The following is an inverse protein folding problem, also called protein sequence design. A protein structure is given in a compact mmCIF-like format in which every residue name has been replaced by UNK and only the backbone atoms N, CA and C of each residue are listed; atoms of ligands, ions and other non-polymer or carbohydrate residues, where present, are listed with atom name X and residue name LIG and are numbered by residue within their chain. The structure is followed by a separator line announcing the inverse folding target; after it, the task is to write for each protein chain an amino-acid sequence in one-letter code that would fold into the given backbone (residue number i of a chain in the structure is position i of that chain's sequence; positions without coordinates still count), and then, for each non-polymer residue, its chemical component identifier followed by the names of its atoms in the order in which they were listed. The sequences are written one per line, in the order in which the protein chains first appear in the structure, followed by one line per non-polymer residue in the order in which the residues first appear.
data_IF_193439761947
#
_entry.id   IF_193439761947
#
_cell.length_a   1.000
_cell.length_b   1.000
_cell.length_c   1.000
_cell.angle_alpha   90.00
_cell.angle_beta   90.00
_cell.angle_gamma   90.00
#
_symmetry.space_group_name_H-M   'P 1'
#
loop_
_entity.id
_entity.type
_entity.pdbx_description
1 polymer ?
#
# COMPACT_ATOMS: atom_id res chain seq x y z
N UNK A 1 0.63 1.60 23.72
CA UNK A 1 -0.88 1.47 22.73
C UNK A 1 -0.70 0.54 21.18
N UNK A 2 -1.42 -0.18 21.43
CA UNK A 2 -1.02 -1.41 20.15
C UNK A 2 -1.93 -1.02 19.28
N UNK A 3 -1.34 -0.94 18.27
CA UNK A 3 -2.31 -0.80 16.79
C UNK A 3 -2.24 -2.23 16.43
N UNK A 4 -3.74 -2.55 16.78
CA UNK A 4 -3.96 -3.96 15.77
C UNK A 4 -5.08 -4.31 14.65
N UNK A 5 -5.40 -2.50 14.24
CA UNK A 5 -6.10 -2.47 12.91
C UNK A 5 -5.27 -2.48 11.74
N UNK A 6 -5.58 -3.27 10.80
CA UNK A 6 -4.93 -3.37 9.79
C UNK A 6 -4.99 -2.51 8.96
N UNK A 7 -4.21 -1.90 8.48
CA UNK A 7 -3.92 -0.70 7.98
C UNK A 7 -2.74 -0.70 6.77
N UNK A 8 -2.55 0.24 5.62
CA UNK A 8 -1.58 -0.07 4.06
C UNK A 8 -1.26 1.04 3.57
N UNK A 9 -0.16 1.64 3.67
CA UNK A 9 -0.01 2.49 2.98
C UNK A 9 1.08 2.24 1.71
N UNK A 10 0.78 2.51 0.54
CA UNK A 10 1.99 2.09 -0.09
C UNK A 10 1.97 2.47 -1.36
N UNK A 11 2.79 3.60 -1.67
CA UNK A 11 3.83 4.20 -2.72
C UNK A 11 4.62 3.75 -3.16
N UNK A 12 4.78 3.63 -4.57
CA UNK A 12 5.56 2.68 -5.38
C UNK A 12 5.80 3.90 -6.87
N UNK A 13 6.87 4.56 -7.49
CA UNK A 13 7.17 4.94 -8.54
C UNK A 13 8.28 4.76 -9.00
N UNK A 14 9.30 5.16 -10.23
CA UNK A 14 10.59 4.83 -10.26
C UNK A 14 11.86 5.11 -9.85
N UNK A 15 12.55 4.00 -8.87
CA UNK A 15 13.35 4.47 -7.66
C UNK A 15 13.08 4.91 -6.65
N UNK A 16 11.86 4.81 -6.69
CA UNK A 16 11.45 4.69 -5.01
C UNK A 16 10.30 3.96 -4.35
N UNK A 17 10.03 3.75 -3.15
CA UNK A 17 8.96 3.17 -2.48
C UNK A 17 9.06 3.12 -1.24
N UNK A 18 7.58 3.78 -0.65
CA UNK A 18 7.26 3.74 0.76
C UNK A 18 6.07 2.75 1.44
N UNK A 19 6.20 2.20 1.90
CA UNK A 19 5.31 1.78 2.78
C UNK A 19 4.99 1.82 4.17
N UNK A 20 3.93 1.66 4.77
CA UNK A 20 3.69 1.45 6.50
C UNK A 20 2.42 0.44 6.10
N UNK A 21 2.37 -0.46 6.76
CA UNK A 21 1.97 -1.30 7.64
C UNK A 21 1.71 -1.57 8.47
N UNK A 22 0.47 -1.73 8.94
CA UNK A 22 0.23 -2.10 10.54
C UNK A 22 -0.52 -3.75 10.47
N UNK A 23 -0.70 -4.46 11.19
CA UNK A 23 -1.87 -5.89 11.21
C UNK A 23 -1.19 -6.57 12.78
N UNK A 24 -1.70 -6.84 13.45
CA UNK A 24 -1.72 -7.63 14.36
C UNK A 24 -0.64 -7.04 15.48
N UNK A 25 -0.87 -5.65 15.91
CA UNK A 25 0.25 -5.63 16.45
C UNK A 25 1.28 -5.12 16.04
N UNK A 26 1.87 -5.65 14.91
CA UNK A 26 3.12 -4.72 14.22
C UNK A 26 2.80 -4.08 13.45
N UNK A 27 4.14 -3.23 13.08
CA UNK A 27 4.02 -1.71 12.28
C UNK A 27 5.05 -1.86 11.65
N UNK A 28 5.46 -1.94 10.03
CA UNK A 28 6.42 -2.10 9.45
C UNK A 28 6.47 -1.12 8.59
N UNK A 29 7.59 -0.32 8.33
CA UNK A 29 7.53 1.17 7.52
C UNK A 29 8.91 0.93 6.63
N UNK A 30 8.91 1.10 5.57
CA UNK A 30 9.96 0.66 4.21
C UNK A 30 9.93 1.68 4.03
N UNK A 31 11.37 1.90 3.66
CA UNK A 31 11.47 2.98 2.32
C UNK A 31 12.43 2.83 1.46
N UNK A 32 12.40 2.96 0.88
CA UNK A 32 13.68 2.45 -0.66
C UNK A 32 13.44 4.29 -1.58
N UNK A 33 15.05 4.46 -1.80
CA UNK A 33 15.47 5.73 -2.48
C UNK A 33 16.63 5.27 -3.19
N UNK A 34 16.31 5.00 -4.59
CA UNK A 34 17.07 4.46 -5.14
C UNK A 34 17.36 3.05 -4.84
N UNK A 35 19.29 3.10 -4.45
CA UNK A 35 19.19 1.81 -3.87
C UNK A 35 19.61 1.39 -2.57
N UNK A 36 19.09 2.93 -1.48
CA UNK A 36 18.95 2.51 -0.56
C UNK A 36 17.62 2.07 0.29
N UNK A 37 17.33 0.82 0.86
CA UNK A 37 16.94 0.65 1.87
C UNK A 37 17.07 0.33 3.12
N UNK A 38 15.87 1.25 3.86
CA UNK A 38 15.28 1.28 5.54
C UNK A 38 14.40 0.60 5.24
N UNK A 39 14.16 -0.89 6.58
CA UNK A 39 13.21 -1.36 6.96
C UNK A 39 12.75 -1.20 8.66
N UNK A 40 11.83 -0.83 9.05
CA UNK A 40 11.55 -0.14 10.49
C UNK A 40 10.41 -1.30 10.91
N UNK A 41 10.63 -2.63 11.86
CA UNK A 41 9.87 -3.24 12.09
C UNK A 41 9.54 -3.39 13.62
N UNK A 42 8.30 -2.78 13.99
CA UNK A 42 7.95 -2.67 15.06
C UNK A 42 6.93 -3.90 15.86
N UNK A 43 7.40 -4.20 17.04
CA UNK A 43 6.04 -5.21 17.99
C UNK A 43 6.54 -4.53 19.02
N UNK A 44 5.77 -5.36 20.64
CA UNK A 44 5.62 -5.15 21.53
C UNK A 44 6.44 -5.01 22.63
N UNK A 45 7.66 -5.85 21.85
CA UNK A 45 8.93 -6.55 22.48
C UNK A 45 9.80 -6.33 21.34
N UNK A 46 10.09 -6.09 20.03
CA UNK A 46 11.41 -5.87 19.24
C UNK A 46 10.70 -4.64 18.79
N UNK A 47 12.23 -3.30 18.31
CA UNK A 47 12.32 -2.79 17.78
C UNK A 47 13.58 -2.48 16.61
N UNK A 48 13.74 -3.36 15.41
CA UNK A 48 14.25 -3.52 14.85
C UNK A 48 14.05 -2.12 13.80
N UNK A 49 15.40 -2.58 13.35
CA UNK A 49 15.77 -1.07 12.17
C UNK A 49 16.80 -1.91 11.29
N UNK A 50 16.60 -2.17 10.21
CA UNK A 50 17.36 -3.04 9.45
C UNK A 50 17.80 -1.54 8.10
N UNK A 51 18.95 -1.02 7.57
CA UNK A 51 18.94 -0.10 7.07
C UNK A 51 20.57 -0.72 6.42
N UNK A 52 20.88 -0.89 4.57
CA UNK A 52 21.74 -1.27 4.00
C UNK A 52 22.55 -2.54 4.46
N UNK A 53 22.25 -3.74 4.96
CA UNK A 53 23.21 -4.57 5.76
C UNK A 53 23.07 -4.54 6.87
N UNK A 54 22.53 -3.44 7.45
CA UNK A 54 23.13 -3.29 9.56
C UNK A 54 21.56 -3.34 10.10
N UNK A 55 21.33 -4.55 11.08
CA UNK A 55 19.93 -4.27 11.96
C UNK A 55 20.42 -3.83 13.26
N UNK A 56 19.59 -3.02 13.19
CA UNK A 56 19.62 -2.25 14.91
C UNK A 56 18.89 -2.71 15.57
N UNK A 57 18.89 -2.86 16.90
CA UNK A 57 18.40 -3.87 17.55
C UNK A 57 18.28 -2.83 18.94
N UNK A 58 17.42 -2.16 19.01
CA UNK A 58 17.25 -0.98 19.78
C UNK A 58 16.70 -1.03 21.29
N UNK A 59 15.94 -2.24 21.14
CA UNK A 59 15.53 -3.13 22.93
C UNK A 59 16.71 -4.22 23.16
N UNK A 60 17.37 -4.44 22.49
CA UNK A 60 19.10 -5.35 23.04
C UNK A 60 20.31 -4.33 23.09
N UNK A 61 19.68 -2.94 22.55
CA UNK A 61 21.38 -2.18 22.02
C UNK A 61 22.57 -2.47 21.43
N UNK A 62 21.70 -3.77 20.49
CA UNK A 62 23.05 -4.70 19.45
C UNK A 62 23.04 -4.19 18.53
N UNK A 63 24.05 -4.15 17.38
CA UNK A 63 24.30 -4.26 15.83
C UNK A 63 24.46 -5.33 14.83
N UNK A 64 23.67 -6.08 14.14
CA UNK A 64 24.55 -7.08 13.53
C UNK A 64 24.53 -6.14 12.18
N UNK A 65 25.19 -7.38 11.90
CA UNK A 65 26.17 -6.85 10.39
C UNK A 65 25.78 -7.93 8.74
N UNK A 66 25.69 -7.56 7.83
CA UNK A 66 25.86 -8.77 6.36
C UNK A 66 24.67 -9.40 6.65
N UNK A 67 25.38 -10.76 6.71
CA UNK A 67 24.29 -11.97 6.22
C UNK A 67 23.64 -12.01 7.14
N UNK A 68 24.20 -12.27 8.38
CA UNK A 68 23.62 -12.53 10.29
C UNK A 68 22.35 -11.10 10.11
N UNK A 69 22.88 -9.76 9.64
CA UNK A 69 21.54 -9.14 10.00
C UNK A 69 20.44 -9.17 9.18
N UNK A 70 20.71 -9.26 7.71
CA UNK A 70 19.50 -10.14 7.07
C UNK A 70 18.75 -11.54 7.65
N UNK A 71 19.43 -12.29 7.52
CA UNK A 71 18.85 -13.64 7.72
C UNK A 71 18.21 -13.55 9.22
N UNK A 72 18.87 -12.97 9.82
CA UNK A 72 17.46 -12.36 11.87
C UNK A 72 16.22 -11.28 10.82
N UNK A 73 16.85 -10.49 9.89
CA UNK A 73 15.67 -9.63 9.66
C UNK A 73 14.61 -10.52 8.93
N UNK A 74 14.98 -11.08 7.98
CA UNK A 74 14.11 -12.20 7.05
C UNK A 74 13.07 -13.29 8.02
N UNK A 75 13.85 -13.55 8.78
CA UNK A 75 13.29 -14.66 10.03
C UNK A 75 11.88 -13.72 10.95
N UNK A 76 12.69 -12.35 11.01
CA UNK A 76 11.10 -11.91 12.06
C UNK A 76 10.10 -11.32 10.58
N UNK A 77 10.15 -11.08 9.46
CA UNK A 77 9.65 -10.75 8.92
C UNK A 77 8.91 -12.13 7.98
N UNK A 78 9.17 -12.79 7.71
CA UNK A 78 8.65 -13.88 6.82
C UNK A 78 7.52 -14.41 7.25
N UNK A 79 7.30 -14.77 8.41
CA UNK A 79 5.74 -15.24 9.37
C UNK A 79 5.08 -14.40 9.26
N UNK A 80 6.06 -13.07 9.92
CA UNK A 80 4.41 -12.15 10.21
C UNK A 80 3.94 -11.34 9.17
N UNK A 81 4.62 -11.30 7.67
CA UNK A 81 4.05 -11.29 6.63
C UNK A 81 3.08 -12.18 5.87
N UNK A 82 3.29 -13.27 6.14
CA UNK A 82 1.79 -14.63 5.58
C UNK A 82 0.82 -14.41 6.80
N UNK A 83 1.03 -13.42 7.70
CA UNK A 83 -0.29 -13.54 8.69
C UNK A 83 -0.97 -12.24 7.82
N UNK A 84 -0.30 -11.15 7.84
CA UNK A 84 -0.72 -9.92 7.08
C UNK A 84 -1.56 -10.27 5.56
N UNK A 85 -0.69 -11.01 5.03
CA UNK A 85 -1.37 -11.11 3.33
C UNK A 85 -2.67 -12.36 3.70
N UNK A 86 -2.64 -12.78 4.41
CA UNK A 86 -3.83 -13.80 4.16
C UNK A 86 -4.88 -12.98 5.43
N UNK A 87 -4.40 -11.66 6.30
CA UNK A 87 -6.22 -10.73 6.98
C UNK A 87 -6.41 -9.81 5.81
N UNK A 88 -5.70 -9.56 5.18
CA UNK A 88 -5.67 -8.64 3.90
C UNK A 88 -6.39 -9.63 2.94
N UNK A 89 -6.25 -10.82 2.29
CA UNK A 89 -6.95 -12.02 1.76
C UNK A 89 -8.48 -11.80 1.93
N UNK A 90 -8.73 -12.38 2.96
CA UNK A 90 -9.79 -12.40 4.49
C UNK A 90 -10.57 -10.65 3.82
N UNK A 91 -9.81 -9.92 4.31
CA UNK A 91 -10.68 -8.37 4.18
C UNK A 91 -11.12 -8.07 2.60
N UNK A 92 -10.30 -8.56 1.68
CA UNK A 92 -10.74 -8.56 0.40
C UNK A 92 -12.00 -8.97 -0.04
N UNK A 93 -12.03 -10.52 0.11
CA UNK A 93 -13.34 -10.82 0.04
C UNK A 93 -14.56 -10.98 0.70
N UNK A 94 -14.73 -9.93 2.00
CA UNK A 94 -15.26 -9.72 2.79
C UNK A 94 -15.83 -8.29 2.18
N UNK A 95 -15.37 -7.53 1.63
CA UNK A 95 -15.56 -5.86 1.36
C UNK A 95 -15.07 -5.65 0.09
N UNK A 96 -14.77 -7.07 -0.89
CA UNK A 96 -14.88 -6.40 -2.26
C UNK A 96 -13.71 -5.78 -3.15
N UNK A 97 -12.68 -5.27 -2.02
CA UNK A 97 -11.28 -4.56 -2.28
C UNK A 97 -10.41 -5.27 -3.21
N UNK A 98 -9.77 -4.74 -3.79
CA UNK A 98 -8.40 -5.33 -4.87
C UNK A 98 -7.60 -5.53 -3.83
N UNK A 99 -6.82 -6.53 -3.28
CA UNK A 99 -5.61 -6.97 -2.32
C UNK A 99 -4.01 -7.59 -2.90
N UNK A 100 -4.17 -7.73 -4.51
CA UNK A 100 -3.26 -8.39 -5.21
C UNK A 100 -1.76 -7.43 -5.04
N UNK A 101 -2.08 -6.04 -5.12
CA UNK A 101 -0.68 -5.70 -5.07
C UNK A 101 -0.52 -5.40 -3.70
N UNK A 102 -1.01 -4.70 -2.37
CA UNK A 102 -0.45 -5.21 -1.39
C UNK A 102 0.32 -6.34 -0.88
N UNK A 103 -0.54 -7.64 -1.15
CA UNK A 103 -0.13 -8.69 -0.83
C UNK A 103 1.16 -9.27 -1.92
N UNK A 104 1.14 -8.94 -3.02
CA UNK A 104 2.68 -8.70 -3.44
C UNK A 104 3.62 -8.42 -3.16
N UNK A 105 4.03 -6.89 -2.67
CA UNK A 105 4.49 -6.13 -1.44
C UNK A 105 4.63 -6.94 -0.25
N UNK A 106 3.92 -7.38 0.69
CA UNK A 106 3.87 -8.44 2.04
C UNK A 106 4.99 -9.50 1.93
N UNK A 107 4.66 -10.14 0.45
CA UNK A 107 5.06 -11.50 -0.18
C UNK A 107 6.45 -11.30 -0.01
N UNK A 108 7.08 -10.10 -1.29
CA UNK A 108 8.37 -9.83 -1.42
C UNK A 108 8.96 -9.43 0.01
N UNK A 109 8.45 -8.56 0.66
CA UNK A 109 8.96 -8.10 1.98
C UNK A 109 9.43 -9.15 2.73
N UNK A 110 8.54 -10.47 3.30
CA UNK A 110 9.07 -11.13 3.62
C UNK A 110 10.74 -12.22 3.32
N UNK A 111 10.98 -11.83 2.32
CA UNK A 111 12.34 -11.83 1.61
C UNK A 111 13.12 -11.00 1.65
N UNK A 112 13.04 -10.26 2.05
CA UNK A 112 14.04 -8.86 1.90
C UNK A 112 13.84 -8.12 0.83
N UNK A 113 12.75 -8.75 -0.24
CA UNK A 113 12.84 -7.92 -1.59
C UNK A 113 12.47 -6.66 -2.14
N UNK A 114 12.96 -5.66 -1.72
CA UNK A 114 12.27 -4.55 -2.17
C UNK A 114 12.53 -3.96 -3.36
N UNK A 115 11.33 -4.07 -4.19
CA UNK A 115 11.83 -3.67 -5.82
C UNK A 115 10.50 -3.00 -6.21
N UNK A 116 10.34 -1.50 -6.01
CA UNK A 116 9.06 -1.28 -6.61
C UNK A 116 8.44 -1.28 -7.82
N UNK A 117 9.40 -2.44 -9.00
CA UNK A 117 9.08 -2.73 -10.17
C UNK A 117 8.18 -4.02 -10.10
N UNK A 118 8.15 -4.15 -9.23
CA UNK A 118 7.32 -5.36 -8.27
C UNK A 118 6.16 -5.14 -8.79
N UNK A 119 5.80 -3.76 -8.01
CA UNK A 119 4.50 -3.04 -8.25
C UNK A 119 4.37 -2.04 -9.33
N UNK A 120 5.04 -2.07 -10.07
CA UNK A 120 4.56 -0.93 -11.29
C UNK A 120 4.03 -2.32 -12.29
N UNK A 121 3.51 -1.55 -13.36
CA UNK A 121 2.35 -2.25 -14.72
C UNK A 121 3.22 -1.28 -15.61
N UNK A 122 3.41 -2.02 -16.88
CA UNK A 122 4.43 -1.26 -17.82
C UNK A 122 3.63 0.09 -18.27
N UNK A 123 2.51 0.39 -18.03
CA UNK A 123 2.01 1.69 -18.44
C UNK A 123 1.97 2.97 -17.55
N UNK A 124 2.33 2.23 -16.12
CA UNK A 124 1.90 2.66 -14.59
C UNK A 124 3.69 3.75 -14.49
N UNK A 125 3.53 4.84 -14.08
CA UNK A 125 4.69 5.04 -13.56
C UNK A 125 4.69 5.88 -12.38
N UNK A 126 3.48 5.68 -11.42
CA UNK A 126 2.94 5.30 -9.93
C UNK A 126 2.00 5.03 -9.49
N UNK A 127 2.10 4.54 -8.62
CA UNK A 127 0.64 3.76 -7.86
C UNK A 127 0.23 3.85 -6.24
N UNK A 128 -0.45 4.32 -5.71
CA UNK A 128 -0.94 4.47 -4.38
C UNK A 128 -1.59 3.71 -3.66
N UNK A 129 -1.69 3.03 -3.22
CA UNK A 129 -2.67 2.10 -2.75
C UNK A 129 -2.85 2.87 -0.33
N UNK A 130 -3.83 3.09 0.04
CA UNK A 130 -4.05 3.55 1.15
C UNK A 130 -5.39 3.24 1.74
N UNK A 131 -5.52 2.34 2.72
CA UNK A 131 -6.17 1.59 3.26
C UNK A 131 -5.98 2.09 4.89
N UNK A 132 -6.91 2.61 5.14
CA UNK A 132 -7.01 2.53 6.81
C UNK A 132 -8.10 3.62 6.99
N UNK A 133 -8.23 3.77 8.38
CA UNK A 133 -9.20 4.88 8.79
C UNK A 133 -9.35 6.27 8.53
N UNK A 134 -10.10 6.88 8.56
CA UNK A 134 -10.48 8.12 8.80
C UNK A 134 -11.21 8.93 8.85
N UNK A 135 -10.89 9.89 10.18
CA UNK A 135 -11.79 10.25 11.07
C UNK A 135 -13.55 10.95 10.57
N UNK A 136 -14.22 11.29 10.79
CA UNK A 136 -15.58 11.69 9.54
C UNK A 136 -15.57 12.94 10.12
N UNK A 137 -15.23 14.13 9.45
CA UNK A 137 -15.27 16.19 10.08
C UNK A 137 -17.04 15.95 10.23
N UNK A 138 -17.61 15.66 9.65
CA UNK A 138 -19.21 15.99 9.45
C UNK A 138 -20.13 15.26 11.12
N UNK A 139 -19.68 14.47 11.64
CA UNK A 139 -20.55 13.93 12.54
C UNK A 139 -19.82 14.76 13.90
N UNK A 140 -20.25 15.15 14.96
CA UNK A 140 -19.94 15.31 16.21
C UNK A 140 -19.45 13.71 16.85
N UNK A 141 -18.44 14.03 18.05
CA UNK A 141 -17.77 12.29 18.05
C UNK A 141 -16.63 11.88 17.37
N UNK A 142 -15.65 11.67 17.81
CA UNK A 142 -14.38 10.81 17.14
C UNK A 142 -14.84 9.66 16.36
N UNK A 143 -15.74 9.59 14.92
CA UNK A 143 -16.53 8.61 14.51
C UNK A 143 -15.41 8.51 13.22
N UNK A 144 -14.61 7.18 13.21
CA UNK A 144 -14.01 6.87 11.92
C UNK A 144 -14.36 6.01 11.29
N UNK A 145 -14.50 5.87 10.15
CA UNK A 145 -14.68 4.50 8.89
C UNK A 145 -13.44 4.32 8.07
N UNK A 146 -13.74 3.41 7.94
CA UNK A 146 -12.35 2.42 6.56
C UNK A 146 -12.64 3.11 5.48
N UNK A 147 -11.05 3.51 5.01
CA UNK A 147 -11.55 4.07 3.65
C UNK A 147 -9.95 3.42 2.66
N UNK A 148 -10.34 3.72 1.76
CA UNK A 148 -9.48 3.04 0.44
C UNK A 148 -9.20 4.01 -0.57
N UNK A 149 -7.84 4.44 -0.52
CA UNK A 149 -7.65 5.06 -1.47
C UNK A 149 -6.44 4.56 -2.25
N UNK A 150 -7.06 4.89 -3.49
CA UNK A 150 -6.21 4.25 -4.90
C UNK A 150 -5.76 5.50 -5.81
N UNK A 151 -4.47 5.52 -5.92
CA UNK A 151 -4.54 6.19 -7.18
C UNK A 151 -3.28 5.50 -8.05
N UNK A 152 -3.22 5.86 -9.12
CA UNK A 152 -2.79 5.44 -10.40
C UNK A 152 -2.40 6.54 -11.75
N UNK A 153 -0.82 6.85 -11.93
CA UNK A 153 -0.51 7.33 -12.98
C UNK A 153 0.00 6.86 -13.82
N UNK A 154 -0.34 6.83 -14.95
CA UNK A 154 0.41 6.71 -15.98
C UNK A 154 1.49 7.34 -17.18
N UNK A 155 2.39 6.76 -17.56
CA UNK A 155 3.68 7.10 -18.42
C UNK A 155 3.58 8.33 -18.74
N UNK A 156 2.42 8.59 -19.33
CA UNK A 156 1.82 10.05 -20.17
C UNK A 156 1.06 11.22 -19.50
N UNK A 157 1.66 11.19 -17.46
CA UNK A 157 1.01 12.26 -16.74
C UNK A 157 -0.70 12.16 -16.49
N UNK A 158 -1.06 10.89 -17.15
CA UNK A 158 -2.39 10.93 -17.19
C UNK A 158 -2.91 10.15 -15.50
N UNK A 159 -3.90 10.40 -15.00
CA UNK A 159 -3.97 9.72 -13.77
C UNK A 159 -5.39 9.51 -13.05
N UNK A 160 -5.78 8.86 -12.01
CA UNK A 160 -6.53 8.11 -12.15
C UNK A 160 -6.70 8.02 -10.31
N UNK A 161 -7.71 8.27 -9.38
CA UNK A 161 -7.91 8.79 -8.15
C UNK A 161 -9.07 8.26 -7.92
N UNK A 162 -9.32 7.14 -6.34
CA UNK A 162 -10.83 7.33 -6.34
C UNK A 162 -10.20 7.22 -4.53
N UNK A 163 -11.15 7.81 -3.56
CA UNK A 163 -11.63 7.78 -2.56
C UNK A 163 -12.63 6.41 -2.32
N UNK A 164 -12.68 5.76 -1.49
CA UNK A 164 -13.80 5.16 -1.09
C UNK A 164 -14.32 4.41 0.37
N UNK A 165 -15.38 4.94 1.22
CA UNK A 165 -15.65 5.29 2.67
C UNK A 165 -16.47 3.71 2.68
N UNK A 166 -15.95 2.93 3.12
CA UNK A 166 -16.17 1.17 3.16
C UNK A 166 -17.21 0.74 3.87
N UNK A 167 -17.72 1.51 4.81
CA UNK A 167 -18.75 0.93 5.76
C UNK A 167 -20.26 2.09 5.25
N UNK A 168 -19.98 3.16 4.96
CA UNK A 168 -21.29 4.01 4.01
C UNK A 168 -20.90 3.74 2.77
N UNK A 169 -20.55 3.13 2.21
CA UNK A 169 -20.18 3.03 0.10
C UNK A 169 -20.14 4.49 -0.27
N UNK A 170 -19.87 5.52 -0.10
CA UNK A 170 -19.64 7.37 -0.22
C UNK A 170 -18.51 6.93 -0.91
N UNK A 171 -18.25 7.47 -1.92
CA UNK A 171 -16.72 7.66 -2.32
C UNK A 171 -16.80 8.71 -3.35
N UNK A 172 -15.49 9.42 -3.90
CA UNK A 172 -15.04 10.23 -5.18
C UNK A 172 -14.20 9.50 -5.76
N UNK A 173 -14.43 9.87 -7.27
CA UNK A 173 -13.49 10.04 -8.66
C UNK A 173 -12.89 11.12 -8.94
N UNK A 174 -11.21 11.10 -8.98
CA UNK A 174 -10.96 12.64 -9.48
C UNK A 174 -9.95 11.60 -10.85
N UNK A 175 -9.63 12.91 -11.73
CA UNK A 175 -9.06 12.07 -12.70
C UNK A 175 -7.86 13.83 -12.78
N UNK A 176 -6.71 13.56 -13.61
CA UNK A 176 -5.46 14.34 -14.23
C UNK A 176 -5.43 14.33 -15.20
N UNK A 177 -4.74 15.01 -15.75
CA UNK A 177 -4.48 15.10 -17.66
C UNK A 177 -3.36 15.58 -17.75
N UNK A 178 -2.37 15.25 -17.16
CA UNK A 178 -1.22 16.26 -17.57
C UNK A 178 -0.77 17.74 -16.43
N UNK A 179 -1.83 17.84 -15.60
CA UNK A 179 -2.10 19.04 -15.32
C UNK A 179 -1.50 18.75 -13.42
N UNK A 180 -1.16 19.51 -12.54
CA UNK A 180 -1.17 19.35 -11.35
C UNK A 180 -2.51 19.12 -10.10
N UNK A 181 -3.73 19.98 -10.99
CA UNK A 181 -4.83 20.08 -10.62
C UNK A 181 -5.46 18.54 -10.88
N UNK A 182 -6.21 17.82 -9.54
CA UNK A 182 -7.15 16.52 -9.78
C UNK A 182 -8.38 17.30 -9.87
N UNK A 183 -9.45 17.03 -11.23
CA UNK A 183 -10.46 17.00 -11.59
C UNK A 183 -11.41 15.88 -10.98
N UNK A 184 -12.62 16.52 -10.43
CA UNK A 184 -13.28 15.75 -9.57
C UNK A 184 -14.74 15.40 -10.45
N UNK A 185 -15.18 14.32 -11.57
CA UNK A 185 -15.73 14.58 -12.28
C UNK A 185 -15.74 13.03 -13.10
N UNK A 186 -16.58 12.52 -13.18
CA UNK A 186 -16.40 11.17 -13.51
C UNK A 186 -16.56 10.18 -14.89
N UNK A 187 -16.47 11.34 -15.87
CA UNK A 187 -16.97 11.36 -17.34
C UNK A 187 -15.57 11.20 -17.68
N UNK A 188 -14.31 12.31 -17.40
CA UNK A 188 -13.08 12.18 -17.62
C UNK A 188 -11.89 11.06 -17.03
N UNK A 189 -13.09 10.47 -15.54
CA UNK A 189 -12.27 9.42 -15.15
C UNK A 189 -12.13 8.39 -15.99
N UNK A 190 -13.83 7.79 -16.39
CA UNK A 190 -14.12 6.76 -17.09
C UNK A 190 -13.76 6.81 -18.73
N UNK A 191 -13.15 7.86 -19.16
CA UNK A 191 -11.90 8.18 -20.65
C UNK A 191 -10.55 7.54 -20.10
N UNK A 192 -10.18 7.87 -19.30
CA UNK A 192 -8.44 7.43 -18.71
C UNK A 192 -9.11 5.86 -18.63
N UNK A 193 -9.37 5.58 -17.44
CA UNK A 193 -9.92 4.10 -16.91
C UNK A 193 -10.01 3.48 -18.35
N UNK A 194 -10.69 3.56 -19.68
CA UNK A 194 -11.05 3.12 -20.62
C UNK A 194 -9.53 2.61 -21.06
N UNK A 195 -8.88 3.45 -21.43
CA UNK A 195 -7.26 3.98 -22.01
C UNK A 195 -6.37 2.75 -21.38
N UNK A 196 -6.90 2.77 -20.43
CA UNK A 196 -5.60 1.89 -19.24
C UNK A 196 -6.07 0.30 -19.94
N UNK A 197 -4.80 -0.09 -19.59
CA UNK A 197 -4.67 -1.71 -21.19
C UNK A 197 -3.73 -2.29 -19.62
N UNK A 198 -3.90 -2.64 -18.86
CA UNK A 198 -3.18 -3.54 -17.37
C UNK A 198 -2.73 -5.06 -18.14
N UNK A 199 -1.07 -4.76 -17.93
CA UNK A 199 -0.80 -6.17 -18.21
C UNK A 199 -0.90 -7.10 -17.04
N UNK A 200 -0.65 -6.80 -15.57
CA UNK A 200 -0.50 -7.77 -14.51
C UNK A 200 -2.15 -7.75 -13.66
N UNK A 201 -2.15 -8.94 -13.09
CA UNK A 201 -3.54 -9.09 -12.69
C UNK A 201 -3.98 -8.41 -11.40
N UNK A 202 -2.53 -7.77 -10.66
CA UNK A 202 -3.11 -7.00 -10.06
C UNK A 202 -3.88 -5.33 -10.50
N UNK A 203 -2.89 -5.29 -11.36
CA UNK A 203 -4.02 -3.91 -12.31
C UNK A 203 -4.90 -4.35 -12.94
N UNK A 204 -5.70 -5.46 -13.23
CA UNK A 204 -6.52 -5.32 -13.79
C UNK A 204 -7.50 -5.78 -12.80
N UNK A 205 -6.76 -5.93 -11.26
CA UNK A 205 -7.97 -6.16 -9.94
C UNK A 205 -7.96 -4.79 -9.97
N UNK A 206 -6.93 -4.02 -9.84
CA UNK A 206 -7.36 -2.55 -9.65
C UNK A 206 -8.41 -1.80 -10.41
N UNK A 207 -8.38 -1.85 -11.64
CA UNK A 207 -8.79 -1.33 -12.99
C UNK A 207 -10.50 -1.93 -12.85
N UNK A 208 -10.70 -3.13 -12.47
CA UNK A 208 -11.95 -4.01 -12.09
C UNK A 208 -12.79 -3.07 -11.13
N UNK A 209 -11.82 -3.35 -10.23
CA UNK A 209 -12.63 -2.10 -9.20
C UNK A 209 -13.17 -1.29 -9.32
N UNK A 210 -12.34 -0.09 -9.48
CA UNK A 210 -12.13 1.22 -10.27
C UNK A 210 -13.76 1.05 -11.42
N UNK A 211 -14.04 0.51 -12.08
CA UNK A 211 -15.43 0.45 -13.53
C UNK A 211 -16.01 0.27 -12.47
N UNK A 212 -16.10 -1.13 -11.75
CA UNK A 212 -17.43 -1.29 -10.55
C UNK A 212 -18.10 0.02 -9.69
N UNK A 213 -16.54 0.53 -9.15
CA UNK A 213 -17.39 1.74 -8.52
C UNK A 213 -18.09 2.77 -9.09
N UNK A 214 -17.39 3.44 -10.71
CA UNK A 214 -17.95 4.42 -11.34
C UNK A 214 -19.56 3.77 -12.34
N UNK A 215 -19.56 2.63 -12.09
CA UNK A 215 -20.91 1.53 -12.57
C UNK A 215 -21.81 1.45 -12.34
N UNK A 216 -21.79 0.87 -10.61
CA UNK A 216 -22.37 0.61 -10.08
C UNK A 216 -23.20 1.76 -8.93
N UNK A 217 -22.77 3.24 -9.20
CA UNK A 217 -23.21 3.89 -8.08
C UNK A 217 -24.37 4.73 -9.11
#
# INVERSE_FOLDING_TARGET
MWIKELSIRLVASEGSLLAQCNWRGRVVEVQKVNNKVSIRYLTHDKRLTFDNQRLFDMHSLTVLKGEEARTRMENELSGAVEEGAQDLSSLGMEIAIPTSLPIIFMRDLGKLYVDERRLLDFATKSVEYDLGREFIKDRPGMVSERRLKLTVILNDNRGLHTTHWLESGRGEVGWVNGSETWTYEVEGFREILSSLKPTSEAYQELKRYMHAFVNGG
#
